data_IF_356945418071
#
_entry.id   IF_356945418071
#
_cell.length_a   1.000
_cell.length_b   1.000
_cell.length_c   1.000
_cell.angle_alpha   90.00
_cell.angle_beta   90.00
_cell.angle_gamma   90.00
#
_symmetry.space_group_name_H-M   'P 1'
#
loop_
_entity.id
_entity.type
_entity.pdbx_description
1 polymer ?
#
# COMPACT_ATOMS: atom_id res chain seq x y z
N UNK A 1 5.83 28.82 -47.93
CA UNK A 1 4.52 28.69 -48.47
C UNK A 1 3.60 29.75 -48.24
N UNK A 2 2.91 30.65 -48.28
CA UNK A 2 2.16 31.84 -47.85
C UNK A 2 1.99 32.48 -46.83
N UNK A 3 2.51 33.63 -47.86
CA UNK A 3 2.23 35.20 -47.03
C UNK A 3 0.47 35.55 -47.18
N UNK A 4 0.35 36.34 -45.73
CA UNK A 4 0.66 38.23 -45.40
C UNK A 4 -0.15 38.43 -44.53
N UNK A 5 0.24 39.16 -43.80
CA UNK A 5 -0.48 40.32 -42.83
C UNK A 5 -1.08 41.14 -43.93
N UNK A 6 -1.98 42.09 -42.78
CA UNK A 6 -2.54 43.55 -43.01
C UNK A 6 -3.26 43.71 -44.58
N UNK A 7 -4.36 44.39 -44.30
CA UNK A 7 -5.03 45.44 -43.67
C UNK A 7 -6.52 45.53 -43.28
N UNK A 8 -6.51 47.10 -42.88
CA UNK A 8 -8.00 47.88 -42.69
C UNK A 8 -8.58 47.24 -41.07
N UNK A 9 -7.55 48.32 -40.82
CA UNK A 9 -8.15 49.67 -39.37
C UNK A 9 -8.93 50.70 -40.36
N UNK A 10 -10.42 51.28 -39.92
CA UNK A 10 -10.78 52.63 -39.76
C UNK A 10 -11.60 53.33 -41.51
N UNK A 11 -13.13 53.09 -41.08
CA UNK A 11 -13.84 54.62 -41.20
C UNK A 11 -15.18 54.17 -40.38
N UNK A 12 -15.47 55.76 -39.60
CA UNK A 12 -16.56 55.69 -38.89
C UNK A 12 -17.47 56.80 -40.16
N UNK A 13 -18.73 55.71 -39.62
CA UNK A 13 -19.85 56.44 -39.71
C UNK A 13 -21.61 56.53 -39.05
N UNK A 14 -21.78 57.15 -38.36
CA UNK A 14 -23.37 57.18 -38.13
C UNK A 14 -24.23 56.54 -38.51
N UNK A 15 -25.04 55.56 -37.47
CA UNK A 15 -26.11 56.53 -37.06
C UNK A 15 -26.40 56.63 -35.43
N UNK A 16 -26.51 57.45 -35.18
CA UNK A 16 -27.48 57.88 -34.12
C UNK A 16 -28.98 57.27 -33.70
N UNK A 17 -29.28 56.61 -32.79
CA UNK A 17 -29.93 55.98 -32.07
C UNK A 17 -29.67 54.77 -31.25
N UNK A 18 -30.61 54.91 -30.22
CA UNK A 18 -30.23 53.72 -29.18
C UNK A 18 -29.65 53.58 -28.13
N UNK A 19 -29.12 54.96 -27.64
CA UNK A 19 -28.17 54.64 -26.08
C UNK A 19 -29.19 54.85 -24.95
N UNK A 20 -30.21 53.88 -25.00
CA UNK A 20 -30.71 53.75 -23.58
C UNK A 20 -31.31 52.14 -23.42
N UNK A 21 -30.76 51.51 -24.38
CA UNK A 21 -31.32 50.57 -23.86
C UNK A 21 -29.96 49.49 -24.20
N UNK A 22 -29.04 49.94 -24.17
CA UNK A 22 -27.55 49.32 -24.56
C UNK A 22 -26.76 49.16 -23.04
N UNK A 23 -26.85 49.81 -21.96
CA UNK A 23 -26.68 49.87 -20.70
C UNK A 23 -27.03 48.55 -19.69
N UNK A 24 -28.10 48.80 -19.88
CA UNK A 24 -28.97 46.84 -19.57
C UNK A 24 -28.53 45.90 -20.08
N UNK A 25 -28.11 46.03 -20.86
CA UNK A 25 -27.51 44.81 -22.21
C UNK A 25 -26.18 44.60 -21.74
N UNK A 26 -25.55 45.04 -21.43
CA UNK A 26 -23.88 45.18 -21.09
C UNK A 26 -24.05 44.28 -19.75
N UNK A 27 -24.22 44.56 -18.22
CA UNK A 27 -24.36 44.31 -18.01
C UNK A 27 -24.95 42.36 -17.99
N UNK A 28 -26.03 42.19 -19.27
CA UNK A 28 -26.41 40.78 -18.95
C UNK A 28 -25.42 40.26 -20.32
N UNK A 29 -24.65 40.88 -21.05
CA UNK A 29 -24.14 39.84 -21.75
C UNK A 29 -22.42 39.79 -21.12
N UNK A 30 -22.25 40.47 -20.21
CA UNK A 30 -20.81 39.70 -20.05
C UNK A 30 -21.30 39.15 -18.67
N UNK A 31 -22.17 38.34 -18.04
CA UNK A 31 -22.69 37.34 -17.26
C UNK A 31 -23.20 36.33 -18.13
N UNK A 32 -23.26 36.61 -19.30
CA UNK A 32 -23.51 35.11 -20.35
C UNK A 32 -22.60 33.84 -20.97
N UNK A 33 -21.18 34.75 -21.19
CA UNK A 33 -20.05 34.14 -21.50
C UNK A 33 -19.37 33.05 -20.59
N UNK A 34 -19.88 33.21 -19.25
CA UNK A 34 -18.95 31.97 -18.56
C UNK A 34 -19.94 30.76 -18.27
N UNK A 35 -20.83 30.63 -18.82
CA UNK A 35 -22.03 29.17 -17.74
C UNK A 35 -21.62 28.34 -18.91
N UNK A 36 -20.63 28.01 -19.75
CA UNK A 36 -20.39 27.22 -20.70
C UNK A 36 -19.44 26.14 -19.89
N UNK A 37 -18.33 26.79 -19.09
CA UNK A 37 -17.41 26.30 -18.58
C UNK A 37 -17.44 26.02 -16.87
N UNK A 38 -18.61 26.49 -15.91
CA UNK A 38 -18.86 26.15 -14.67
C UNK A 38 -19.56 24.67 -14.86
N UNK A 39 -18.47 23.69 -14.21
CA UNK A 39 -19.28 22.41 -13.81
C UNK A 39 -20.68 22.31 -13.49
N UNK A 40 -21.30 21.73 -13.90
CA UNK A 40 -22.75 22.30 -13.48
C UNK A 40 -22.73 20.97 -11.64
N UNK A 41 -23.40 21.75 -10.86
CA UNK A 41 -23.25 21.15 -9.84
C UNK A 41 -23.67 19.51 -9.57
N UNK A 42 -24.59 18.73 -10.50
CA UNK A 42 -24.13 17.32 -10.55
C UNK A 42 -22.53 17.04 -10.85
N UNK A 43 -21.53 17.45 -12.04
CA UNK A 43 -20.55 16.92 -11.91
C UNK A 43 -19.89 17.33 -10.97
N UNK A 44 -20.04 18.24 -9.67
CA UNK A 44 -19.21 18.19 -8.89
C UNK A 44 -19.34 17.71 -7.67
N UNK A 45 -21.21 16.92 -7.48
CA UNK A 45 -21.35 16.05 -6.73
C UNK A 45 -21.15 14.41 -7.02
N UNK A 46 -20.95 14.71 -8.13
CA UNK A 46 -20.13 13.23 -9.10
C UNK A 46 -19.00 13.04 -8.66
N UNK A 47 -18.16 13.64 -8.72
CA UNK A 47 -16.54 14.03 -8.61
C UNK A 47 -16.03 13.86 -7.09
N UNK A 48 -16.85 14.50 -6.34
CA UNK A 48 -16.66 14.68 -4.97
C UNK A 48 -17.07 12.98 -4.20
N UNK A 49 -18.45 12.67 -4.63
CA UNK A 49 -18.70 10.75 -4.36
C UNK A 49 -17.15 10.39 -4.69
N UNK A 50 -17.06 10.35 -6.32
CA UNK A 50 -16.09 9.25 -6.87
C UNK A 50 -14.20 9.65 -6.08
N UNK A 51 -14.34 11.00 -5.28
CA UNK A 51 -13.18 10.86 -5.06
C UNK A 51 -12.97 10.37 -3.28
N UNK A 52 -14.38 10.58 -2.68
CA UNK A 52 -14.71 10.17 -1.33
C UNK A 52 -14.34 8.36 -1.56
N UNK A 53 -14.88 7.66 -2.03
CA UNK A 53 -14.90 6.43 -2.76
C UNK A 53 -13.47 5.75 -2.68
N UNK A 54 -12.40 6.78 -3.68
CA UNK A 54 -11.08 6.73 -4.14
C UNK A 54 -10.68 6.81 -2.58
N UNK A 55 -10.70 7.57 -1.83
CA UNK A 55 -9.98 7.84 -0.55
C UNK A 55 -10.80 6.59 0.56
N UNK A 56 -11.72 5.89 0.77
CA UNK A 56 -12.12 5.55 1.27
C UNK A 56 -11.57 3.88 1.02
N UNK A 57 -11.33 3.76 0.25
CA UNK A 57 -10.89 2.14 -0.73
C UNK A 57 -9.28 2.60 -0.38
N UNK A 58 -8.92 3.23 -0.51
CA UNK A 58 -7.09 3.88 -0.19
C UNK A 58 -6.53 3.24 1.52
N UNK A 59 -7.74 4.11 2.27
CA UNK A 59 -7.28 3.68 3.92
C UNK A 59 -7.86 2.78 4.13
N UNK A 60 -8.68 1.73 3.66
CA UNK A 60 -8.78 0.76 3.79
C UNK A 60 -7.79 -0.15 3.16
N UNK A 61 -7.19 -0.37 1.96
CA UNK A 61 -5.97 -1.02 1.91
C UNK A 61 -4.67 -0.88 2.99
N UNK A 62 -4.84 0.61 3.40
CA UNK A 62 -3.69 1.00 4.02
C UNK A 62 -3.48 0.45 5.45
N UNK A 63 -5.09 0.26 6.14
CA UNK A 63 -5.43 -0.72 7.65
C UNK A 63 -4.89 -2.04 7.43
N UNK A 64 -5.91 -2.62 6.14
CA UNK A 64 -4.99 -3.77 6.02
C UNK A 64 -3.70 -4.29 5.63
N UNK A 65 -3.13 -3.61 5.27
CA UNK A 65 -1.66 -3.47 4.73
C UNK A 65 -0.62 -3.18 6.36
N UNK A 66 -1.70 -2.45 7.36
CA UNK A 66 -0.97 -2.59 8.55
C UNK A 66 -1.15 -3.33 9.64
N UNK A 67 -2.51 -3.72 9.30
CA UNK A 67 -2.62 -5.30 10.18
C UNK A 67 -1.59 -6.90 9.73
N UNK A 68 -1.51 -6.72 8.28
CA UNK A 68 -0.86 -7.68 7.67
C UNK A 68 0.91 -7.64 8.57
N UNK A 69 1.56 -6.34 8.51
CA UNK A 69 2.28 -6.05 8.88
C UNK A 69 2.76 -6.73 10.05
N UNK A 70 1.78 -6.03 11.05
CA UNK A 70 1.72 -5.98 12.68
C UNK A 70 1.40 -7.70 13.14
N UNK A 71 0.89 -8.18 12.01
CA UNK A 71 0.54 -9.73 12.34
C UNK A 71 2.07 -10.55 11.92
N UNK A 72 2.42 -10.25 10.30
CA UNK A 72 4.11 -10.55 10.25
C UNK A 72 5.34 -10.50 11.20
N UNK A 73 5.43 -9.20 11.85
CA UNK A 73 6.00 -8.66 12.79
C UNK A 73 6.08 -9.58 13.99
N UNK A 74 5.07 -9.50 14.62
CA UNK A 74 4.95 -10.59 16.08
C UNK A 74 4.84 -12.07 15.94
N UNK A 75 5.58 -12.61 14.35
CA UNK A 75 5.32 -14.15 14.04
C UNK A 75 7.16 -13.91 13.74
N UNK A 76 8.17 -12.75 13.39
CA UNK A 76 8.71 -12.84 13.35
C UNK A 76 9.82 -12.94 14.93
N UNK A 77 9.45 -12.33 15.77
CA UNK A 77 9.29 -12.20 17.12
C UNK A 77 9.83 -13.40 17.58
N UNK A 78 8.87 -14.11 17.09
CA UNK A 78 8.91 -15.98 17.72
C UNK A 78 9.94 -16.74 17.26
N UNK A 79 10.61 -16.08 16.29
CA UNK A 79 12.01 -17.12 15.56
C UNK A 79 12.79 -16.26 16.23
N UNK A 80 13.92 -16.77 16.83
CA UNK A 80 15.24 -16.76 17.48
C UNK A 80 16.39 -15.77 16.42
N UNK A 81 16.65 -15.37 17.13
CA UNK A 81 18.13 -14.44 16.46
C UNK A 81 19.40 -14.86 16.79
N UNK A 82 20.32 -15.63 16.38
CA UNK A 82 21.55 -16.17 16.60
C UNK A 82 22.56 -15.42 16.30
N UNK A 83 23.95 -15.31 16.89
CA UNK A 83 24.69 -14.94 16.32
C UNK A 83 25.23 -15.82 15.60
N UNK A 84 26.42 -15.13 14.35
CA UNK A 84 27.01 -16.56 13.78
C UNK A 84 28.29 -16.76 14.50
N UNK A 85 28.52 -18.43 13.99
CA UNK A 85 29.40 -19.09 14.82
C UNK A 85 30.33 -20.32 13.46
N UNK A 86 31.08 -19.75 13.29
CA UNK A 86 32.11 -20.28 12.23
C UNK A 86 31.89 -21.78 12.25
N UNK A 87 32.48 -21.98 13.47
CA UNK A 87 32.97 -23.59 13.99
C UNK A 87 31.44 -24.60 13.38
N UNK A 88 30.06 -24.30 13.83
CA UNK A 88 28.93 -24.79 13.71
C UNK A 88 28.38 -24.62 12.45
N UNK A 89 28.47 -23.53 11.57
CA UNK A 89 27.84 -23.57 10.27
C UNK A 89 28.56 -23.16 9.34
N UNK A 90 29.70 -24.28 8.99
CA UNK A 90 30.14 -24.10 7.87
C UNK A 90 30.37 -24.56 6.44
N UNK A 91 29.01 -24.38 6.27
CA UNK A 91 27.98 -25.13 5.12
C UNK A 91 27.38 -24.03 4.31
N UNK A 92 27.35 -22.65 4.84
CA UNK A 92 26.80 -21.17 4.12
C UNK A 92 27.41 -20.47 4.63
N UNK A 93 27.93 -19.87 4.46
CA UNK A 93 29.24 -19.03 4.23
C UNK A 93 28.57 -16.84 3.48
N UNK A 94 27.83 -17.23 3.36
CA UNK A 94 26.68 -16.00 2.37
C UNK A 94 25.35 -16.01 2.93
N UNK A 95 25.21 -14.82 3.00
CA UNK A 95 23.59 -14.78 2.74
C UNK A 95 22.97 -14.36 1.51
N UNK A 96 22.53 -15.13 1.12
CA UNK A 96 21.78 -14.93 -0.42
C UNK A 96 20.78 -13.75 -0.94
N UNK A 97 20.57 -13.20 0.20
CA UNK A 97 19.76 -11.95 -0.11
C UNK A 97 20.61 -10.55 -0.27
N UNK A 98 21.93 -10.45 0.25
CA UNK A 98 22.57 -9.12 0.13
C UNK A 98 23.85 -9.72 -0.44
N UNK A 99 23.96 -10.64 -0.53
CA UNK A 99 25.40 -11.90 -1.27
C UNK A 99 26.76 -11.04 -0.51
N UNK A 100 26.70 -11.06 0.80
CA UNK A 100 27.43 -10.88 1.67
C UNK A 100 27.90 -11.80 2.22
N UNK A 101 29.47 -12.17 2.92
CA UNK A 101 29.74 -13.25 3.84
C UNK A 101 29.47 -12.90 5.34
N UNK A 102 28.99 -14.06 5.52
CA UNK A 102 28.49 -14.04 7.18
C UNK A 102 30.26 -13.88 8.30
N UNK A 103 30.02 -13.25 9.27
CA UNK A 103 31.12 -12.66 10.48
C UNK A 103 30.60 -13.17 11.87
N UNK A 104 31.29 -13.48 12.71
CA UNK A 104 31.36 -13.69 13.79
C UNK A 104 30.27 -12.91 14.61
N UNK A 105 30.10 -12.19 14.14
CA UNK A 105 29.27 -10.67 14.89
C UNK A 105 27.98 -10.66 14.22
N UNK A 106 27.39 -11.30 13.08
CA UNK A 106 26.78 -11.16 12.62
C UNK A 106 25.00 -11.55 13.06
N UNK A 107 24.24 -10.95 13.05
CA UNK A 107 22.61 -11.66 13.55
C UNK A 107 22.26 -11.97 12.26
N UNK A 108 22.28 -13.51 12.60
CA UNK A 108 21.39 -14.40 11.45
C UNK A 108 20.38 -14.81 12.16
N UNK A 109 19.15 -15.05 11.31
CA UNK A 109 18.30 -16.27 11.51
C UNK A 109 17.85 -17.18 10.88
N UNK A 110 17.50 -18.01 11.21
CA UNK A 110 17.53 -19.76 10.45
C UNK A 110 16.17 -19.91 10.38
N UNK A 111 15.54 -19.83 9.72
CA UNK A 111 14.22 -20.15 9.34
C UNK A 111 13.77 -21.68 9.73
N UNK A 112 12.66 -22.37 9.81
CA UNK A 112 12.41 -23.34 10.36
C UNK A 112 12.59 -24.56 9.40
N UNK A 113 12.62 -24.01 7.94
CA UNK A 113 13.08 -24.92 7.08
C UNK A 113 14.43 -25.21 6.71
N UNK A 114 15.12 -24.60 7.31
CA UNK A 114 16.92 -24.45 7.76
C UNK A 114 17.79 -23.88 6.72
N UNK A 115 16.66 -22.86 6.35
CA UNK A 115 17.80 -21.69 5.64
C UNK A 115 18.38 -20.58 6.28
N UNK A 116 19.44 -19.74 5.81
CA UNK A 116 19.97 -18.90 7.04
C UNK A 116 20.22 -17.81 6.36
N UNK A 117 20.15 -16.98 7.17
CA UNK A 117 20.24 -15.33 6.14
C UNK A 117 20.35 -14.00 7.57
N UNK A 118 21.40 -13.34 7.45
CA UNK A 118 20.97 -12.07 8.01
C UNK A 118 19.85 -11.68 8.43
N UNK A 119 19.61 -11.50 9.98
CA UNK A 119 18.49 -11.10 10.47
C UNK A 119 17.53 -9.63 9.86
N UNK A 120 18.21 -9.11 9.94
CA UNK A 120 17.97 -7.86 8.65
C UNK A 120 17.33 -7.91 7.17
N UNK A 121 18.27 -8.72 7.05
CA UNK A 121 17.92 -9.08 5.32
C UNK A 121 16.96 -10.08 5.16
N UNK A 122 16.47 -11.04 6.02
CA UNK A 122 15.09 -12.28 6.04
C UNK A 122 14.16 -11.58 6.69
N UNK A 123 13.88 -9.85 7.12
CA UNK A 123 13.07 -9.81 8.06
C UNK A 123 12.42 -8.55 7.43
N UNK A 124 12.95 -7.70 6.47
CA UNK A 124 12.35 -7.04 5.23
C UNK A 124 12.45 -7.92 4.25
N UNK A 125 12.57 -8.78 4.03
CA UNK A 125 12.10 -9.75 2.72
C UNK A 125 10.45 -10.29 3.71
N UNK A 126 10.76 -10.97 4.81
CA UNK A 126 9.24 -11.59 5.23
C UNK A 126 8.38 -10.66 5.64
N UNK A 127 8.60 -9.12 5.73
CA UNK A 127 7.65 -8.30 5.40
C UNK A 127 6.84 -8.09 4.25
N UNK A 128 7.55 -8.71 3.38
CA UNK A 128 6.87 -8.11 1.51
C UNK A 128 6.59 -9.90 1.61
N UNK A 129 7.17 -10.65 1.43
CA UNK A 129 6.89 -12.10 1.19
C UNK A 129 6.98 -12.77 2.38
N UNK A 130 5.84 -13.50 2.59
CA UNK A 130 6.23 -14.26 3.97
C UNK A 130 6.66 -15.94 3.71
N UNK A 131 7.59 -15.80 2.62
CA UNK A 131 8.14 -17.45 2.78
C UNK A 131 9.66 -17.31 2.27
N UNK A 132 10.09 -18.23 2.80
CA UNK A 132 11.79 -18.39 2.40
C UNK A 132 12.14 -18.65 0.75
N UNK A 133 13.51 -17.23 0.95
CA UNK A 133 13.49 -17.01 -0.75
C UNK A 133 14.88 -18.52 -1.27
N UNK A 134 14.44 -19.44 -0.97
CA UNK A 134 15.76 -20.36 -1.50
C UNK A 134 14.49 -21.69 -1.46
N UNK A 135 13.59 -21.99 -0.77
CA UNK A 135 12.50 -22.65 -1.16
C UNK A 135 11.23 -22.91 -1.47
N UNK A 136 10.78 -21.22 -1.30
CA UNK A 136 9.43 -21.13 -1.34
C UNK A 136 8.41 -21.26 -0.31
N UNK A 137 8.74 -22.22 1.03
CA UNK A 137 7.98 -22.81 1.93
C UNK A 137 7.48 -21.49 2.73
N UNK A 138 6.26 -21.41 2.65
CA UNK A 138 5.62 -20.04 3.72
C UNK A 138 5.90 -20.80 5.33
N UNK A 139 6.32 -19.53 5.54
CA UNK A 139 6.72 -19.51 7.01
C UNK A 139 5.87 -20.16 8.42
N UNK A 140 4.73 -19.65 8.39
CA UNK A 140 4.00 -20.01 9.11
C UNK A 140 3.53 -21.50 9.28
N UNK A 141 3.76 -22.22 7.86
CA UNK A 141 3.56 -23.41 7.59
C UNK A 141 4.53 -24.59 8.55
N UNK A 142 5.77 -23.74 8.06
CA UNK A 142 6.53 -24.34 8.94
C UNK A 142 7.24 -24.43 10.29
N UNK A 143 6.68 -23.09 10.84
CA UNK A 143 6.51 -22.99 12.31
C UNK A 143 5.34 -24.08 13.23
N UNK A 144 3.92 -23.96 11.98
CA UNK A 144 3.53 -25.18 12.84
C UNK A 144 3.80 -26.47 12.80
N UNK A 145 4.27 -26.82 11.83
CA UNK A 145 4.84 -28.11 11.69
C UNK A 145 5.86 -28.31 12.52
N UNK A 146 6.92 -27.80 12.79
CA UNK A 146 7.30 -27.69 14.41
C UNK A 146 6.80 -27.99 15.64
N UNK A 147 5.75 -27.27 15.63
CA UNK A 147 4.44 -27.66 16.77
C UNK A 147 4.19 -28.84 17.03
N UNK A 148 3.62 -29.02 15.32
CA UNK A 148 3.22 -30.30 15.34
C UNK A 148 3.93 -31.91 15.31
N UNK A 149 4.90 -31.43 15.23
CA UNK A 149 6.06 -32.62 15.20
C UNK A 149 6.74 -33.26 16.62
N UNK A 150 6.42 -32.31 17.34
CA UNK A 150 6.64 -32.83 19.27
C UNK A 150 5.01 -32.96 19.42
N UNK A 151 4.13 -33.03 18.60
CA UNK A 151 2.79 -33.75 19.34
C UNK A 151 2.57 -34.96 18.80
N UNK A 152 3.18 -35.31 17.71
CA UNK A 152 2.87 -36.40 16.91
C UNK A 152 2.90 -37.62 17.90
N UNK A 153 3.83 -37.86 19.24
CA UNK A 153 3.76 -38.60 20.06
C UNK A 153 2.70 -38.51 21.59
N UNK A 154 1.50 -37.92 21.15
CA UNK A 154 0.75 -37.26 22.28
C UNK A 154 -0.90 -37.12 21.24
N UNK A 155 -1.60 -38.31 22.11
CA UNK A 155 -3.03 -38.32 21.51
C UNK A 155 -3.75 -36.84 21.21
N UNK A 156 -4.15 -36.83 20.05
CA UNK A 156 -4.83 -35.43 19.51
C UNK A 156 -6.42 -35.08 20.26
N UNK A 157 -6.97 -36.67 20.68
CA UNK A 157 -8.43 -36.57 21.66
C UNK A 157 -8.31 -35.46 22.99
N UNK A 158 -7.34 -34.85 23.12
CA UNK A 158 -6.91 -33.73 24.49
C UNK A 158 -7.15 -32.64 24.24
N UNK A 159 -6.94 -32.19 22.91
CA UNK A 159 -6.48 -30.62 21.84
C UNK A 159 -7.83 -30.31 21.86
N UNK A 160 -8.78 -29.80 23.48
CA UNK A 160 -9.82 -28.69 22.85
C UNK A 160 -9.64 -27.51 22.79
N UNK A 161 -9.90 -27.16 21.57
CA UNK A 161 -9.24 -25.56 21.07
C UNK A 161 -10.46 -24.94 22.27
N UNK A 162 -10.49 -24.56 23.01
CA UNK A 162 -11.06 -23.68 23.80
C UNK A 162 -10.96 -22.50 23.11
N UNK A 163 -12.41 -22.74 22.80
CA UNK A 163 -13.46 -21.41 21.75
C UNK A 163 -13.27 -20.20 22.30
N UNK A 164 -12.78 -19.23 21.89
CA UNK A 164 -12.98 -17.69 22.14
C UNK A 164 -13.98 -17.92 22.97
N UNK A 165 -13.76 -17.28 24.24
CA UNK A 165 -14.99 -17.02 25.12
C UNK A 165 -15.76 -15.84 24.45
N UNK A 166 -16.83 -15.51 23.81
CA UNK A 166 -17.75 -14.79 23.01
C UNK A 166 -17.93 -13.48 24.37
N UNK A 167 -17.33 -12.49 24.28
CA UNK A 167 -17.44 -10.97 25.43
C UNK A 167 -19.12 -10.96 25.46
N UNK A 168 -19.98 -11.23 26.43
CA UNK A 168 -21.60 -10.94 27.07
C UNK A 168 -21.14 -9.79 27.44
N UNK A 169 -21.78 -8.60 26.73
CA UNK A 169 -22.23 -7.56 27.24
C UNK A 169 -22.74 -7.85 27.59
N UNK A 170 -22.98 -7.24 29.28
CA UNK A 170 -24.23 -7.31 30.02
C UNK A 170 -23.79 -5.63 30.86
N UNK A 171 -24.62 -4.55 30.57
CA UNK A 171 -25.32 -3.73 31.29
C UNK A 171 -24.79 -3.13 31.95
#
# INVERSE_FOLDING_TARGET
>A
MGNCLSEYFGNNSNNSHERLSEEANRSSRENHRDARNTPTSYVNELYISSQAAIQQQQLENELQEQKRRARITGLLEQIPVEKFNEITMSHCDECTICMMEFNSNNDIRTLPCKHIYHSQCIDDWLLRTFACPMCMTPVDSSILNSFTSNIAGSDLSSISCNSARIGTSLR
#
